data_IF_567262419365
#
_entry.id   IF_567262419365
#
_cell.length_a   1.000
_cell.length_b   1.000
_cell.length_c   1.000
_cell.angle_alpha   90.00
_cell.angle_beta   90.00
_cell.angle_gamma   90.00
#
_symmetry.space_group_name_H-M   'P 1'
#
loop_
_entity.id
_entity.type
_entity.pdbx_description
1 polymer ?
#
# COMPACT_ATOMS: atom_id res chain seq x y z
N UNK A 1 -10.44 -5.71 -6.66
CA UNK A 1 -9.68 -7.06 -6.66
C UNK A 1 -8.97 -7.19 -5.05
N UNK A 2 -8.36 -8.27 -4.32
CA UNK A 2 -7.56 -7.86 -3.24
C UNK A 2 -6.35 -8.80 -3.63
N UNK A 3 -4.99 -7.91 -3.30
CA UNK A 3 -3.90 -8.51 -3.17
C UNK A 3 -3.25 -8.44 -2.25
N UNK A 4 -2.84 -9.83 -2.60
CA UNK A 4 -1.62 -10.56 -0.85
C UNK A 4 -0.40 -10.12 -0.64
N UNK A 5 0.28 -9.76 0.68
CA UNK A 5 1.62 -9.90 -0.07
C UNK A 5 1.47 -11.22 0.82
N UNK A 6 2.55 -12.03 -0.23
CA UNK A 6 2.91 -13.27 0.63
C UNK A 6 4.37 -13.17 1.13
N UNK A 7 3.54 -13.66 2.27
CA UNK A 7 4.65 -14.27 3.45
C UNK A 7 4.60 -15.97 3.11
N UNK A 8 5.92 -16.16 3.24
CA UNK A 8 6.49 -17.80 3.49
C UNK A 8 4.98 -18.63 3.69
N UNK A 9 4.79 -18.04 4.91
CA UNK A 9 3.77 -18.83 5.12
C UNK A 9 2.28 -18.62 5.05
N UNK A 10 1.63 -19.12 3.89
CA UNK A 10 0.35 -18.45 3.73
C UNK A 10 -0.99 -18.03 4.75
N UNK A 11 -0.57 -19.00 6.14
CA UNK A 11 -0.78 -18.18 7.26
C UNK A 11 -1.26 -16.82 7.59
N UNK A 12 0.10 -16.51 7.39
CA UNK A 12 0.58 -15.13 7.93
C UNK A 12 0.39 -14.27 7.14
N UNK A 13 -0.42 -14.61 5.49
CA UNK A 13 -0.66 -13.67 4.16
C UNK A 13 -1.81 -12.91 4.85
N UNK A 14 -1.52 -11.28 4.90
CA UNK A 14 -1.75 -10.29 5.19
C UNK A 14 -3.11 -9.85 3.60
N UNK A 15 -4.21 -9.99 3.75
CA UNK A 15 -5.37 -9.15 2.86
C UNK A 15 -5.22 -7.61 2.79
N UNK A 16 -4.15 -7.01 1.18
CA UNK A 16 -4.71 -5.42 1.38
C UNK A 16 -5.90 -5.09 0.51
N UNK A 17 -6.39 -4.15 1.37
CA UNK A 17 -7.74 -3.51 0.68
C UNK A 17 -7.49 -2.43 0.31
N UNK A 18 -7.47 -2.67 -0.61
CA UNK A 18 -7.34 -0.79 -1.89
C UNK A 18 -8.97 0.01 -1.24
N UNK A 19 -8.59 1.04 -1.29
CA UNK A 19 -9.71 2.18 -0.87
C UNK A 19 -10.38 2.45 -2.26
N UNK A 20 -11.82 2.83 -2.31
CA UNK A 20 -12.06 3.66 -3.62
C UNK A 20 -11.34 4.47 -4.23
N UNK A 21 -10.44 5.49 -3.64
CA UNK A 21 -9.74 6.31 -3.80
C UNK A 21 -8.83 6.02 -4.80
N UNK A 22 -7.99 4.89 -4.16
CA UNK A 22 -7.05 4.31 -4.73
C UNK A 22 -7.51 3.89 -6.47
N UNK A 23 -8.59 2.61 -6.40
CA UNK A 23 -9.33 2.12 -7.40
C UNK A 23 -9.74 3.48 -8.85
N UNK A 24 -10.22 4.61 -7.97
CA UNK A 24 -10.23 5.48 -9.02
C UNK A 24 -8.73 6.46 -9.70
N UNK A 25 -8.13 6.13 -8.65
CA UNK A 25 -6.66 6.63 -9.27
C UNK A 25 -6.22 6.19 -10.26
N UNK A 26 -5.76 4.84 -9.96
CA UNK A 26 -5.27 3.13 -10.84
C UNK A 26 -5.99 4.08 -12.40
N UNK A 27 -7.36 3.60 -12.35
CA UNK A 27 -8.63 3.96 -13.34
C UNK A 27 -7.91 5.06 -14.59
N UNK A 28 -7.39 6.15 -13.60
CA UNK A 28 -6.84 7.12 -14.22
C UNK A 28 -5.60 7.00 -14.96
N UNK A 29 -4.72 6.66 -13.90
CA UNK A 29 -3.29 6.40 -14.52
C UNK A 29 -3.29 5.47 -15.82
N UNK A 30 -4.03 4.46 -15.06
CA UNK A 30 -4.77 3.24 -16.73
C UNK A 30 -5.07 3.81 -17.47
N UNK A 31 -5.95 4.66 -17.91
CA UNK A 31 -6.69 5.69 -18.68
C UNK A 31 -5.41 7.06 -19.73
N UNK A 32 -4.50 7.22 -18.78
CA UNK A 32 -3.52 8.03 -19.63
C UNK A 32 -2.49 7.47 -20.15
N UNK A 33 -1.92 6.22 -19.79
CA UNK A 33 -1.09 5.06 -20.17
C UNK A 33 -1.67 4.71 -21.42
N UNK A 34 -3.02 4.31 -21.31
CA UNK A 34 -3.36 4.34 -22.41
C UNK A 34 -3.26 4.98 -23.81
N UNK A 35 -3.53 6.19 -23.20
CA UNK A 35 -3.89 6.92 -24.46
C UNK A 35 -1.77 7.46 -24.87
N UNK A 36 -1.15 7.06 -24.48
CA UNK A 36 0.42 6.81 -24.40
C UNK A 36 0.47 6.14 -26.00
N UNK A 37 1.47 6.37 -27.35
CA UNK A 37 1.63 6.26 -28.65
C UNK A 37 2.97 5.03 -28.14
N UNK A 38 2.80 4.14 -27.70
CA UNK A 38 3.49 3.46 -26.94
C UNK A 38 2.99 2.08 -28.01
N UNK A 39 4.44 1.22 -28.49
CA UNK A 39 4.82 0.12 -29.06
C UNK A 39 3.74 -1.29 -27.53
N UNK A 40 3.29 -2.46 -28.39
CA UNK A 40 3.17 -3.49 -27.51
C UNK A 40 4.01 -3.59 -26.00
N UNK A 41 5.29 -3.54 -26.57
CA UNK A 41 6.49 -3.90 -25.83
C UNK A 41 6.63 -3.33 -24.53
N UNK A 42 6.08 -1.27 -24.86
CA UNK A 42 6.71 -1.15 -24.09
C UNK A 42 5.73 -0.14 -23.32
N UNK A 43 4.37 -0.75 -23.96
CA UNK A 43 3.32 -1.11 -23.21
C UNK A 43 3.50 -1.93 -21.94
N UNK A 44 3.65 -3.19 -22.66
CA UNK A 44 3.97 -4.32 -21.28
C UNK A 44 4.99 -4.02 -20.61
N UNK A 45 6.10 -3.57 -20.67
CA UNK A 45 7.07 -3.41 -19.74
C UNK A 45 6.57 -2.29 -18.71
N UNK A 46 5.60 -0.74 -19.46
CA UNK A 46 5.39 0.06 -18.51
C UNK A 46 4.42 -0.51 -17.50
N UNK A 47 3.12 -1.18 -18.01
CA UNK A 47 2.33 -2.07 -17.00
C UNK A 47 3.50 -2.90 -16.11
N UNK A 48 4.56 -3.69 -16.11
CA UNK A 48 5.09 -4.82 -15.41
C UNK A 48 5.64 -3.66 -14.11
N UNK A 49 6.22 -2.32 -15.07
CA UNK A 49 7.34 -1.49 -13.68
C UNK A 49 5.78 -0.54 -13.12
N UNK A 50 4.15 -0.84 -13.61
CA UNK A 50 3.95 0.29 -12.52
C UNK A 50 3.57 -1.05 -11.10
N UNK A 51 3.02 -2.32 -12.00
CA UNK A 51 2.59 -3.50 -11.10
C UNK A 51 3.51 -3.62 -10.01
N UNK A 52 4.71 -3.33 -10.29
CA UNK A 52 6.18 -3.98 -9.51
C UNK A 52 6.13 -2.81 -8.06
N UNK A 53 6.02 -1.24 -8.67
CA UNK A 53 6.44 0.13 -7.98
C UNK A 53 5.15 -0.13 -7.40
N UNK A 54 3.79 -0.64 -7.49
CA UNK A 54 2.68 -0.15 -6.42
C UNK A 54 3.01 -1.48 -5.19
N UNK A 55 3.24 -2.83 -6.15
CA UNK A 55 3.69 -3.86 -5.20
C UNK A 55 4.74 -3.84 -3.96
N UNK A 56 5.63 -3.16 -4.49
CA UNK A 56 6.67 -2.68 -3.52
C UNK A 56 6.20 -1.50 -2.49
N UNK A 57 5.16 -0.68 -2.88
CA UNK A 57 5.19 0.54 -2.41
C UNK A 57 4.13 0.41 -0.62
N UNK A 58 3.20 -0.67 -1.13
CA UNK A 58 2.18 -1.58 -0.41
C UNK A 58 3.29 -2.40 0.49
N UNK A 59 3.73 -3.36 0.41
CA UNK A 59 5.10 -3.95 0.78
C UNK A 59 5.88 -2.80 2.11
N UNK A 60 6.64 -2.17 1.75
CA UNK A 60 6.93 -1.03 2.54
C UNK A 60 5.89 -0.58 3.30
N UNK A 61 5.25 0.09 3.05
CA UNK A 61 4.18 0.67 4.07
C UNK A 61 3.56 -0.15 4.89
N UNK A 62 3.05 -1.38 4.53
CA UNK A 62 2.97 -2.72 5.62
C UNK A 62 4.22 -3.06 6.19
N UNK A 63 5.33 -3.14 6.29
CA UNK A 63 6.43 -2.97 7.06
C UNK A 63 6.87 -2.18 7.98
N UNK A 64 7.20 -0.85 7.59
CA UNK A 64 6.87 0.55 7.90
C UNK A 64 5.96 0.62 9.39
N UNK A 65 4.79 0.12 8.75
CA UNK A 65 3.00 0.37 9.75
C UNK A 65 3.52 -0.79 10.92
N UNK A 66 4.14 -1.87 10.85
CA UNK A 66 3.94 -3.11 11.32
C UNK A 66 5.17 -2.42 12.50
N UNK A 67 6.35 -1.65 12.20
CA UNK A 67 7.27 -1.37 12.99
C UNK A 67 6.83 -0.23 13.83
N UNK A 68 6.10 0.83 13.32
CA UNK A 68 5.47 1.73 14.32
C UNK A 68 4.44 0.84 15.26
N UNK A 69 3.95 -0.04 14.96
CA UNK A 69 2.86 -1.11 16.03
C UNK A 69 3.98 -1.70 16.96
N UNK A 70 5.05 -2.04 16.58
CA UNK A 70 5.86 -2.75 17.39
C UNK A 70 6.29 -1.76 18.68
N UNK A 71 7.13 -0.71 17.81
CA UNK A 71 7.47 0.62 18.35
C UNK A 71 6.19 1.50 19.67
N UNK A 72 5.50 1.36 19.28
CA UNK A 72 4.71 2.06 20.16
C UNK A 72 3.62 1.02 21.24
N UNK A 73 3.64 -0.83 21.33
CA UNK A 73 3.72 -1.35 22.15
C UNK A 73 4.99 -1.39 22.91
N UNK A 74 6.15 -1.44 22.47
CA UNK A 74 7.33 -1.76 23.23
C UNK A 74 7.40 -0.23 24.41
N UNK A 75 7.24 0.53 23.42
CA UNK A 75 7.46 2.52 24.43
C UNK A 75 7.11 2.13 26.10
N UNK A 76 5.46 1.54 25.99
CA UNK A 76 4.59 1.42 26.93
C UNK A 76 3.79 2.69 26.35
N UNK A 77 2.60 2.93 26.93
CA UNK A 77 1.93 4.25 27.08
C UNK A 77 2.60 5.48 28.05
N UNK A 78 3.99 6.46 27.27
CA UNK A 78 4.58 7.04 27.88
C UNK A 78 3.56 8.31 28.45
N UNK A 79 3.27 8.06 29.80
CA UNK A 79 2.60 8.87 30.79
C UNK A 79 1.93 9.87 30.76
N UNK A 80 0.82 9.80 31.68
CA UNK A 80 -0.38 10.48 31.60
C UNK A 80 -1.26 10.81 30.64
N UNK A 81 -2.91 10.56 31.17
CA UNK A 81 -3.74 10.90 29.74
C UNK A 81 -3.55 12.89 30.16
N UNK A 82 -2.95 13.33 29.02
CA UNK A 82 -3.34 15.13 29.13
C UNK A 82 -4.85 15.14 29.16
N UNK A 83 -5.69 15.39 29.99
CA UNK A 83 -7.28 16.11 30.16
C UNK A 83 -6.96 16.49 28.94
N UNK A 84 -7.26 16.11 27.63
CA UNK A 84 -8.31 17.04 27.07
C UNK A 84 -9.65 17.60 27.45
N UNK A 85 -9.79 18.61 28.15
CA UNK A 85 -11.06 19.44 28.39
C UNK A 85 -11.13 19.89 27.23
N UNK A 86 -12.13 19.54 26.75
CA UNK A 86 -13.22 20.14 25.19
C UNK A 86 -13.84 21.17 25.92
N UNK A 87 -13.52 22.37 25.99
CA UNK A 87 -14.54 23.79 25.72
C UNK A 87 -15.19 23.94 24.45
#
# INVERSE_FOLDING_TARGET
MSHFIDFEDPECAIKIEWSEKFIQLATQVGNLIRSLPLDNKQNDDLIKLVIDQVTKAEANAFIRGFHLAVEFITQGPTEDPKHYSVQ
#
